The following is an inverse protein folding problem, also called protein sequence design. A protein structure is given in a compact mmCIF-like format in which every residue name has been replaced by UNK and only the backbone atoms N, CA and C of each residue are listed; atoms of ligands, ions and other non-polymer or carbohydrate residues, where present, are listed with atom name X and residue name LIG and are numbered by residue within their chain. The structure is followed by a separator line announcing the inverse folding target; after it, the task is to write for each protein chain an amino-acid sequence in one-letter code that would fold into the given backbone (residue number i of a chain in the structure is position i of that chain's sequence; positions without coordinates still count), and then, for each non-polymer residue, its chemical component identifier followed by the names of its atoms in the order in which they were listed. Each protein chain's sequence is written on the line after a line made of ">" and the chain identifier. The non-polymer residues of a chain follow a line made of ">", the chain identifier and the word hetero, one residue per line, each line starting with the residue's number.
data_IF_301473374086
#
_entry.id   IF_301473374086
#
_cell.length_a   1.000
_cell.length_b   1.000
_cell.length_c   1.000
_cell.angle_alpha   90.00
_cell.angle_beta   90.00
_cell.angle_gamma   90.00
#
_symmetry.space_group_name_H-M   'P 1'
#
loop_
_entity.id
_entity.type
_entity.pdbx_description
1 polymer ?
#
# COMPACT_ATOMS: atom_id res chain seq x y z
N UNK A 1 -20.73 52.82 -35.03
CA UNK A 1 -20.45 51.52 -34.57
C UNK A 1 -19.24 51.50 -33.94
N UNK A 2 -19.02 51.08 -32.41
CA UNK A 2 -18.03 51.28 -31.72
C UNK A 2 -17.83 49.84 -31.47
N UNK A 3 -16.86 49.06 -31.71
CA UNK A 3 -16.28 47.62 -31.05
C UNK A 3 -15.77 47.79 -29.72
N UNK A 4 -16.41 47.69 -28.70
CA UNK A 4 -15.17 46.64 -27.92
C UNK A 4 -14.69 46.28 -28.04
N UNK A 5 -13.26 46.37 -27.14
CA UNK A 5 -12.17 45.32 -26.78
C UNK A 5 -12.80 44.67 -25.63
N UNK A 6 -12.67 43.17 -25.63
CA UNK A 6 -13.06 42.23 -24.79
C UNK A 6 -11.55 41.90 -24.21
N UNK A 7 -11.49 42.37 -22.81
CA UNK A 7 -10.14 42.47 -22.16
C UNK A 7 -10.40 40.87 -21.26
N UNK A 8 -9.36 40.03 -21.70
CA UNK A 8 -9.76 39.26 -20.88
C UNK A 8 -9.11 39.41 -19.60
N UNK A 9 -9.94 39.00 -18.20
CA UNK A 9 -10.05 39.08 -16.96
C UNK A 9 -8.98 37.93 -17.04
N UNK A 10 -7.76 38.44 -16.57
CA UNK A 10 -6.86 37.39 -15.80
C UNK A 10 -7.79 36.68 -14.23
N UNK A 11 -7.94 35.57 -14.83
CA UNK A 11 -8.79 34.50 -13.42
C UNK A 11 -7.73 34.76 -12.60
N UNK A 12 -7.87 35.61 -11.73
CA UNK A 12 -6.67 35.03 -10.21
C UNK A 12 -6.66 33.98 -9.94
N UNK A 13 -5.92 33.21 -9.64
CA UNK A 13 -6.04 31.44 -9.04
C UNK A 13 -6.10 31.98 -7.87
N UNK A 14 -7.28 31.47 -7.29
CA UNK A 14 -7.95 31.05 -6.01
C UNK A 14 -7.16 30.86 -5.38
N UNK A 15 -5.91 31.61 -4.26
CA UNK A 15 -4.95 30.71 -3.53
C UNK A 15 -5.79 30.57 -2.10
N UNK A 16 -5.46 29.96 -1.76
CA UNK A 16 -6.78 28.99 -0.59
C UNK A 16 -4.92 29.11 0.77
N UNK A 17 -5.29 29.80 1.52
CA UNK A 17 -4.41 29.89 2.78
C UNK A 17 -4.59 29.18 4.08
N UNK A 18 -3.75 28.41 4.72
CA UNK A 18 -4.04 28.06 6.28
C UNK A 18 -3.12 28.66 6.67
N UNK A 19 -3.12 29.26 8.01
CA UNK A 19 -2.16 29.60 8.87
C UNK A 19 -2.04 29.08 10.40
N UNK A 20 -1.55 28.71 10.75
CA UNK A 20 -0.84 28.21 11.80
C UNK A 20 -0.07 29.08 12.81
N UNK A 21 -0.41 29.64 14.09
CA UNK A 21 0.14 30.16 15.04
C UNK A 21 0.00 29.74 16.87
N UNK A 22 1.05 29.53 16.91
CA UNK A 22 0.80 28.90 18.86
C UNK A 22 0.94 30.12 19.96
N UNK A 23 0.50 30.28 20.45
CA UNK A 23 0.60 31.30 21.50
C UNK A 23 1.53 31.20 22.72
N UNK A 24 2.28 30.15 22.84
CA UNK A 24 3.07 29.36 23.68
C UNK A 24 4.46 29.16 23.08
N UNK A 25 4.66 29.41 22.07
CA UNK A 25 5.55 29.00 20.71
C UNK A 25 5.82 29.92 19.70
N UNK A 26 7.04 30.00 19.71
CA UNK A 26 7.81 31.14 18.36
C UNK A 26 7.30 30.38 16.94
N UNK A 27 6.34 29.35 16.97
CA UNK A 27 6.49 28.43 15.47
C UNK A 27 5.18 29.01 14.95
N UNK A 28 5.45 29.84 14.02
CA UNK A 28 4.08 30.21 12.97
C UNK A 28 4.46 29.33 11.77
N UNK A 29 3.88 29.15 11.04
CA UNK A 29 3.28 27.95 9.79
C UNK A 29 2.16 28.98 8.76
N UNK A 30 2.34 29.08 7.51
CA UNK A 30 1.36 29.61 6.42
C UNK A 30 1.87 28.64 5.44
N UNK A 31 0.87 28.30 4.75
CA UNK A 31 0.91 28.35 3.24
C UNK A 31 0.07 28.42 2.38
N UNK A 32 0.09 28.62 0.96
CA UNK A 32 -0.63 29.12 0.15
C UNK A 32 -1.06 28.34 -1.13
N UNK A 33 -1.95 27.62 -1.56
CA UNK A 33 -1.98 26.61 -2.46
C UNK A 33 -3.50 26.68 -3.22
N UNK A 34 -3.11 26.42 -4.48
CA UNK A 34 -4.39 26.08 -5.41
C UNK A 34 -5.33 25.14 -5.66
N UNK A 35 -6.49 25.30 -5.88
CA UNK A 35 -7.65 23.77 -5.83
C UNK A 35 -7.32 22.53 -6.32
N UNK A 36 -5.94 22.67 -7.17
CA UNK A 36 -5.35 21.24 -7.55
C UNK A 36 -4.70 20.62 -6.68
N UNK A 37 -4.06 21.44 -5.60
CA UNK A 37 -3.75 20.46 -4.52
C UNK A 37 -3.85 20.67 -3.25
N UNK A 38 -5.39 20.25 -2.88
CA UNK A 38 -5.77 20.65 -1.71
C UNK A 38 -5.97 19.17 -1.02
N UNK A 39 -5.87 18.11 -2.16
CA UNK A 39 -5.94 16.35 -1.11
C UNK A 39 -4.95 15.74 -1.16
N UNK A 40 -3.65 17.07 -1.26
CA UNK A 40 -2.26 16.11 -0.86
C UNK A 40 -1.59 16.66 0.43
N UNK A 41 -2.18 17.55 1.12
CA UNK A 41 -1.49 18.13 1.98
C UNK A 41 -2.44 17.74 3.55
N UNK A 42 -3.43 17.18 2.84
CA UNK A 42 -4.41 16.84 4.64
C UNK A 42 -3.50 15.47 5.44
N UNK A 43 -2.88 14.51 4.64
CA UNK A 43 -2.08 13.56 5.00
C UNK A 43 -1.33 14.30 6.11
N UNK A 44 -0.32 15.22 5.43
CA UNK A 44 1.25 15.92 6.02
C UNK A 44 0.49 16.89 7.27
N UNK A 45 -0.53 16.91 6.98
CA UNK A 45 -0.77 17.81 8.43
C UNK A 45 -1.32 17.33 9.66
N UNK A 46 -1.81 15.85 9.17
CA UNK A 46 -2.13 15.02 10.23
C UNK A 46 -0.85 14.21 10.88
N UNK A 47 0.27 14.16 9.75
CA UNK A 47 1.79 14.03 10.56
C UNK A 47 2.67 14.51 11.66
N UNK A 48 1.73 16.01 11.33
CA UNK A 48 2.08 16.95 12.14
C UNK A 48 2.12 16.95 13.85
N UNK A 49 0.44 17.34 13.56
CA UNK A 49 -0.50 17.18 14.61
C UNK A 49 -0.09 15.73 15.40
N UNK A 50 -0.67 14.52 14.78
CA UNK A 50 0.28 13.44 15.31
C UNK A 50 1.35 13.10 16.23
N UNK A 51 2.51 13.56 15.64
CA UNK A 51 3.64 13.68 16.97
C UNK A 51 3.62 14.59 17.86
N UNK A 52 2.26 15.56 18.12
CA UNK A 52 1.96 16.07 19.28
C UNK A 52 1.33 15.28 20.61
N UNK A 53 0.74 14.25 19.78
CA UNK A 53 -0.52 13.15 20.97
C UNK A 53 0.72 12.02 21.60
N UNK A 54 1.43 12.00 20.42
CA UNK A 54 2.07 10.17 21.21
C UNK A 54 3.36 10.57 22.21
N UNK A 55 3.61 12.11 22.03
CA UNK A 55 5.22 12.65 23.20
C UNK A 55 4.40 12.92 24.40
N UNK A 56 3.24 13.23 24.88
CA UNK A 56 2.44 14.09 26.11
C UNK A 56 1.45 12.06 26.77
N UNK A 57 1.60 11.41 26.08
CA UNK A 57 0.70 10.23 26.68
C UNK A 57 1.41 9.23 27.51
N UNK A 58 3.07 9.08 26.88
CA UNK A 58 4.59 8.22 27.62
C UNK A 58 5.02 8.80 28.80
N UNK A 59 4.67 9.54 29.38
CA UNK A 59 5.24 10.49 30.77
C UNK A 59 4.02 10.59 31.58
N UNK A 60 3.16 10.29 32.19
CA UNK A 60 2.86 10.16 33.44
C UNK A 60 1.77 9.50 34.05
N UNK A 61 2.53 8.38 34.22
CA UNK A 61 1.39 7.29 35.62
C UNK A 61 2.33 7.36 36.83
N UNK A 62 1.87 9.11 37.17
CA UNK A 62 2.40 8.96 39.26
C UNK A 62 1.32 9.92 39.89
N UNK A 63 0.38 9.34 40.94
CA UNK A 63 -0.43 10.52 41.81
C UNK A 63 -1.29 11.49 41.65
N UNK A 64 -2.16 11.29 42.36
CA UNK A 64 -3.70 12.18 42.19
C UNK A 64 -3.09 13.68 42.98
N UNK A 65 -3.59 14.62 42.71
CA UNK A 65 -4.64 15.30 43.43
C UNK A 65 -5.06 16.41 42.53
N UNK A 66 -6.31 16.92 42.79
CA UNK A 66 -7.22 17.84 42.91
C UNK A 66 -6.91 19.61 42.51
N UNK A 67 -7.15 20.20 41.51
CA UNK A 67 -7.99 21.24 41.74
C UNK A 67 -8.93 21.88 40.50
N UNK A 68 -9.75 22.20 40.76
CA UNK A 68 -11.27 22.39 39.48
C UNK A 68 -10.30 23.43 38.47
N UNK A 69 -11.25 23.47 37.74
CA UNK A 69 -11.17 24.75 36.20
C UNK A 69 -12.39 24.38 35.71
N UNK A 70 -13.55 25.06 35.68
CA UNK A 70 -14.79 24.83 34.80
C UNK A 70 -14.24 25.42 33.47
N UNK A 71 -14.35 24.05 32.44
CA UNK A 71 -14.61 24.28 30.91
C UNK A 71 -16.06 24.38 30.92
N UNK A 72 -16.68 25.34 30.19
CA UNK A 72 -17.74 24.99 29.78
C UNK A 72 -17.85 24.03 29.03
N UNK A 73 -18.71 22.60 28.96
CA UNK A 73 -18.91 21.78 27.81
C UNK A 73 -20.02 22.07 27.10
N UNK A 74 -20.04 23.09 25.78
CA UNK A 74 -21.04 23.20 24.81
C UNK A 74 -21.25 21.87 24.44
N UNK A 75 -22.40 21.49 24.57
CA UNK A 75 -22.60 20.27 24.02
C UNK A 75 -22.86 20.17 22.65
N UNK A 76 -21.83 19.55 21.56
CA UNK A 76 -21.51 19.40 20.51
C UNK A 76 -22.41 18.06 20.02
N UNK A 77 -23.79 17.98 19.36
CA UNK A 77 -24.62 17.24 19.34
C UNK A 77 -23.76 15.73 18.32
N UNK A 78 -23.37 15.12 18.45
CA UNK A 78 -23.14 14.04 17.45
C UNK A 78 -24.01 13.59 16.23
N UNK A 79 -23.63 14.89 15.58
CA UNK A 79 -24.49 14.36 13.81
C UNK A 79 -23.88 13.33 13.33
N UNK A 80 -24.65 12.03 13.54
CA UNK A 80 -24.28 10.74 12.89
C UNK A 80 -24.50 11.29 11.38
N UNK A 81 -23.46 11.93 10.46
CA UNK A 81 -23.83 12.00 9.08
C UNK A 81 -23.11 10.55 8.24
N UNK A 82 -23.58 9.32 8.49
CA UNK A 82 -23.54 8.40 7.92
C UNK A 82 -24.16 8.74 6.14
N UNK A 83 -22.66 8.93 5.68
CA UNK A 83 -22.95 8.75 3.83
C UNK A 83 -21.51 9.62 3.29
N UNK A 84 -20.76 8.35 3.06
CA UNK A 84 -20.10 7.67 1.78
C UNK A 84 -18.88 8.60 0.95
N UNK A 85 -18.16 8.18 1.52
CA UNK A 85 -16.84 8.42 0.43
C UNK A 85 -15.83 7.27 0.61
N UNK A 86 -16.36 5.43 0.52
CA UNK A 86 -15.56 4.24 0.26
C UNK A 86 -14.57 4.92 -0.86
N UNK A 87 -12.80 4.86 -0.54
CA UNK A 87 -12.04 5.09 -0.99
C UNK A 87 -12.34 3.77 -2.34
N UNK A 88 -12.28 4.26 -3.54
CA UNK A 88 -12.49 3.54 -4.49
C UNK A 88 -11.60 2.64 -5.15
N UNK A 89 -12.66 0.98 -3.58
CA UNK A 89 -12.48 -0.19 -3.36
C UNK A 89 -12.22 -1.16 -4.74
N UNK A 90 -12.42 -0.57 -6.23
CA UNK A 90 -13.01 -1.41 -6.74
C UNK A 90 -11.57 -2.44 -8.18
N UNK A 91 -10.46 -1.73 -7.90
CA UNK A 91 -9.37 -2.59 -8.26
C UNK A 91 -9.26 -3.67 -7.50
N UNK A 92 -8.99 -4.39 -6.25
CA UNK A 92 -8.80 -5.09 -6.38
C UNK A 92 -9.92 -6.56 -6.40
N UNK A 93 -11.21 -5.80 -6.51
CA UNK A 93 -12.07 -7.04 -7.21
C UNK A 93 -11.41 -7.67 -8.28
N UNK A 94 -11.07 -7.31 -9.31
CA UNK A 94 -10.23 -7.82 -10.94
C UNK A 94 -9.70 -8.62 -10.18
N UNK A 95 -8.70 -8.55 -9.11
CA UNK A 95 -7.39 -9.66 -9.04
C UNK A 95 -7.88 -10.45 -7.87
N UNK A 96 -8.24 -10.20 -6.82
CA UNK A 96 -8.35 -11.38 -5.75
C UNK A 96 -10.22 -11.13 -5.45
N UNK A 97 -10.14 -11.71 -4.79
CA UNK A 97 -12.37 -12.46 -4.43
C UNK A 97 -11.51 -13.23 -2.74
N UNK A 98 -12.11 -12.07 -2.02
CA UNK A 98 -12.47 -12.13 -0.66
C UNK A 98 -13.39 -12.73 -0.35
N UNK A 99 -13.52 -14.35 0.74
CA UNK A 99 -14.45 -14.95 1.22
C UNK A 99 -14.54 -15.59 2.57
N UNK A 100 -15.20 -14.77 3.74
CA UNK A 100 -14.64 -14.90 4.91
C UNK A 100 -13.06 -14.48 4.95
N UNK A 101 -12.57 -15.79 5.63
CA UNK A 101 -11.15 -15.33 5.97
C UNK A 101 -9.92 -15.26 5.32
N UNK A 102 -10.75 -15.99 4.17
CA UNK A 102 -9.83 -16.52 2.94
C UNK A 102 -9.70 -15.50 1.80
N UNK A 103 -8.59 -14.87 1.00
CA UNK A 103 -8.18 -14.32 0.39
C UNK A 103 -7.40 -14.91 -1.06
N UNK A 104 -8.32 -14.90 -2.30
CA UNK A 104 -7.56 -16.02 -3.16
C UNK A 104 -7.71 -15.01 -4.87
N UNK A 105 -6.23 -15.26 -5.49
CA UNK A 105 -6.16 -14.61 -6.37
C UNK A 105 -7.22 -15.15 -7.98
N UNK A 106 -8.05 -14.33 -8.67
CA UNK A 106 -9.17 -14.30 -9.65
C UNK A 106 -8.28 -14.44 -11.01
N UNK A 107 -7.30 -13.33 -10.72
CA UNK A 107 -6.63 -12.84 -12.33
C UNK A 107 -5.39 -13.90 -12.16
N UNK A 108 -4.92 -14.83 -12.78
CA UNK A 108 -3.86 -15.38 -12.69
C UNK A 108 -2.55 -14.89 -13.97
N UNK A 109 -3.21 -13.84 -14.34
CA UNK A 109 -2.49 -13.29 -15.52
C UNK A 109 -1.08 -12.12 -14.96
N UNK A 110 -0.86 -12.22 -14.62
CA UNK A 110 0.75 -11.49 -13.71
C UNK A 110 1.33 -10.96 -14.45
N UNK A 111 1.68 -11.42 -15.59
CA UNK A 111 2.62 -10.88 -16.83
C UNK A 111 4.25 -11.21 -16.04
N UNK A 112 4.13 -12.17 -15.52
CA UNK A 112 5.37 -12.91 -14.73
C UNK A 112 6.22 -13.66 -15.65
N UNK A 113 7.43 -13.25 -15.84
CA UNK A 113 8.67 -13.96 -16.68
C UNK A 113 9.38 -15.53 -16.04
N UNK A 114 8.93 -15.24 -14.52
CA UNK A 114 9.43 -17.16 -14.10
C UNK A 114 8.47 -17.18 -13.04
N UNK A 115 8.31 -18.23 -12.15
CA UNK A 115 7.90 -19.13 -11.17
C UNK A 115 7.76 -17.88 -9.63
N UNK A 116 9.60 -17.40 -9.80
CA UNK A 116 9.45 -16.33 -8.65
C UNK A 116 9.49 -15.28 -9.14
N UNK A 117 9.36 -14.67 -10.07
CA UNK A 117 8.85 -13.52 -10.37
C UNK A 117 7.04 -13.67 -10.02
N UNK A 118 6.64 -14.54 -10.44
CA UNK A 118 5.21 -14.47 -9.98
C UNK A 118 4.83 -14.51 -8.87
N UNK A 119 5.29 -15.11 -7.71
CA UNK A 119 5.49 -14.90 -6.37
C UNK A 119 5.99 -13.85 -5.52
N UNK A 120 6.82 -13.07 -6.73
CA UNK A 120 7.04 -11.80 -5.70
C UNK A 120 5.83 -10.60 -6.40
N UNK A 121 5.43 -10.57 -7.37
CA UNK A 121 4.20 -10.00 -8.32
C UNK A 121 2.62 -10.25 -6.88
N UNK A 122 2.43 -11.64 -6.77
CA UNK A 122 1.64 -11.78 -6.05
C UNK A 122 1.90 -11.57 -4.42
N UNK A 123 2.56 -11.40 -4.23
CA UNK A 123 3.15 -10.99 -3.04
C UNK A 123 2.81 -9.37 -2.40
N UNK A 124 3.49 -9.06 -3.43
CA UNK A 124 3.42 -7.31 -3.52
C UNK A 124 1.84 -6.81 -3.71
N UNK A 125 1.49 -7.28 -4.74
CA UNK A 125 -0.34 -7.37 -4.66
C UNK A 125 -1.10 -7.45 -3.61
N UNK A 126 -1.04 -8.70 -2.78
CA UNK A 126 -1.69 -9.14 -1.97
C UNK A 126 -1.44 -8.25 -0.32
N UNK A 127 0.22 -8.14 -0.28
CA UNK A 127 0.40 -6.86 1.09
C UNK A 127 -0.13 -5.80 0.60
N UNK A 128 -0.33 -4.90 -0.32
CA UNK A 128 -0.52 -3.67 -0.79
C UNK A 128 -2.39 -3.91 -0.64
N UNK A 129 -2.92 -4.89 -0.72
CA UNK A 129 -4.41 -5.40 -0.69
C UNK A 129 -4.47 -4.95 0.61
N UNK A 130 -3.76 -6.08 1.42
CA UNK A 130 -4.04 -6.02 2.83
C UNK A 130 -3.59 -4.43 3.61
N UNK A 131 -2.91 -3.85 3.16
CA UNK A 131 -2.39 -2.50 3.43
C UNK A 131 -3.60 -1.37 3.64
N UNK A 132 -4.08 -1.70 2.16
CA UNK A 132 -5.29 -0.58 2.01
C UNK A 132 -6.93 -1.11 2.76
N UNK A 133 -6.79 -2.05 2.86
CA UNK A 133 -7.39 -2.97 4.01
C UNK A 133 -7.21 -2.58 5.37
N UNK A 134 -6.16 -1.78 5.80
CA UNK A 134 -5.94 -1.28 7.36
C UNK A 134 -5.08 -2.64 8.01
N UNK A 135 -4.52 -3.35 7.22
CA UNK A 135 -3.70 -4.38 7.45
C UNK A 135 -2.30 -4.01 7.29
N UNK A 136 -1.35 -3.93 8.28
CA UNK A 136 -0.25 -2.71 7.77
C UNK A 136 0.53 -4.50 7.88
N UNK A 137 0.59 -5.29 9.04
CA UNK A 137 1.69 -6.40 8.66
C UNK A 137 0.77 -7.69 8.53
N UNK A 138 1.44 -8.42 7.88
CA UNK A 138 0.56 -9.84 7.16
C UNK A 138 1.26 -10.44 7.84
N UNK A 139 0.80 -11.55 8.75
CA UNK A 139 1.44 -12.64 9.32
C UNK A 139 2.10 -13.79 8.22
N UNK A 140 2.79 -14.68 8.09
CA UNK A 140 3.16 -15.58 6.96
C UNK A 140 2.56 -16.29 6.72
N UNK A 141 1.97 -17.37 7.84
CA UNK A 141 1.29 -18.68 7.07
C UNK A 141 0.19 -17.96 6.40
N UNK A 142 -0.58 -16.58 5.78
CA UNK A 142 -1.32 -16.09 5.46
C UNK A 142 -0.48 -16.19 3.86
N UNK A 143 0.21 -15.78 3.64
CA UNK A 143 1.20 -15.68 2.57
C UNK A 143 1.58 -16.81 1.94
N UNK A 144 1.64 -17.90 2.75
CA UNK A 144 2.28 -19.27 2.34
C UNK A 144 0.89 -19.89 1.75
N UNK A 145 -0.65 -19.06 2.64
CA UNK A 145 -2.11 -20.47 2.30
C UNK A 145 -2.04 -19.57 1.04
N UNK A 146 -1.82 -18.42 0.82
CA UNK A 146 -1.95 -17.68 -0.70
C UNK A 146 -1.63 -18.44 -1.96
N UNK A 147 0.19 -18.65 -1.39
CA UNK A 147 0.80 -19.15 -2.60
C UNK A 147 0.73 -20.81 -2.90
N UNK A 148 0.30 -20.87 -1.49
CA UNK A 148 0.02 -22.80 -1.57
C UNK A 148 -1.59 -22.78 -2.98
N UNK A 149 -2.55 -22.20 -2.63
CA UNK A 149 -3.98 -22.16 -3.37
C UNK A 149 -2.90 -21.80 -4.99
N UNK A 150 -2.38 -20.62 -4.98
CA UNK A 150 -1.47 -20.63 -6.36
C UNK A 150 -0.54 -22.33 -7.09
N UNK A 151 -0.29 -22.71 -5.96
CA UNK A 151 0.30 -23.86 -6.50
C UNK A 151 2.09 -23.61 -6.43
N UNK A 152 2.37 -22.15 -5.90
CA UNK A 152 4.00 -22.19 -6.05
C UNK A 152 4.31 -21.58 -4.59
N UNK A 153 4.06 -22.22 -3.39
CA UNK A 153 4.68 -22.46 -2.28
C UNK A 153 6.13 -23.12 -2.16
N UNK A 154 7.24 -23.14 -2.43
CA UNK A 154 8.16 -23.41 -2.36
C UNK A 154 9.71 -23.20 -1.64
N UNK A 155 10.32 -23.34 -1.45
CA UNK A 155 11.58 -23.14 -0.54
C UNK A 155 12.08 -21.67 -0.93
N UNK A 156 11.95 -21.62 -2.47
CA UNK A 156 12.83 -20.55 -2.67
C UNK A 156 11.62 -19.28 -2.45
N UNK A 157 10.46 -19.61 -2.83
CA UNK A 157 9.42 -18.75 -3.22
C UNK A 157 9.62 -18.16 -1.47
N UNK A 158 9.75 -18.84 -0.50
CA UNK A 158 9.70 -18.31 0.80
C UNK A 158 11.13 -17.28 1.30
N UNK A 159 11.82 -18.33 0.70
CA UNK A 159 13.70 -17.49 0.79
C UNK A 159 12.97 -15.96 0.49
N UNK A 160 12.95 -16.27 -1.25
CA UNK A 160 12.52 -14.77 -1.43
C UNK A 160 12.03 -13.40 -1.07
N UNK A 161 11.27 -13.92 -0.20
CA UNK A 161 10.36 -12.79 0.37
C UNK A 161 11.17 -12.61 1.79
N UNK A 162 12.07 -13.40 2.35
CA UNK A 162 13.18 -12.85 3.13
C UNK A 162 14.18 -11.87 2.79
N UNK A 163 14.72 -12.43 1.62
CA UNK A 163 15.85 -11.72 0.85
C UNK A 163 15.49 -10.56 0.09
N UNK A 164 14.65 -10.50 -0.33
CA UNK A 164 14.09 -8.93 -1.04
C UNK A 164 13.59 -7.65 0.07
N UNK A 165 14.55 -7.44 0.86
CA UNK A 165 14.31 -6.57 1.68
C UNK A 165 14.23 -4.96 1.12
N UNK A 166 14.16 -4.60 -0.35
CA UNK A 166 13.93 -3.63 -0.90
C UNK A 166 12.38 -3.83 -1.06
N UNK A 167 12.02 -4.53 -1.15
CA UNK A 167 10.24 -4.13 -1.51
C UNK A 167 9.33 -4.74 -0.04
N UNK A 168 10.13 -5.27 0.24
CA UNK A 168 9.19 -6.18 1.79
C UNK A 168 10.16 -5.85 3.31
N UNK A 169 9.77 -5.62 4.54
CA UNK A 169 10.24 -5.83 5.60
C UNK A 169 9.87 -7.31 5.68
N UNK A 170 10.39 -7.87 6.51
CA UNK A 170 10.41 -9.34 7.10
C UNK A 170 10.83 -9.89 8.62
N UNK A 171 9.97 -9.75 9.18
CA UNK A 171 10.10 -10.18 10.81
C UNK A 171 9.44 -11.21 11.63
N UNK A 172 9.17 -11.41 12.78
CA UNK A 172 9.10 -12.19 13.90
C UNK A 172 7.49 -12.03 13.85
N UNK A 173 6.95 -10.85 13.40
CA UNK A 173 5.60 -10.26 13.59
C UNK A 173 4.62 -10.55 12.19
N UNK A 174 5.68 -10.04 11.11
CA UNK A 174 5.03 -11.12 9.54
C UNK A 174 5.78 -10.32 8.67
N UNK A 175 5.29 -9.97 7.58
CA UNK A 175 5.44 -9.37 6.95
C UNK A 175 4.99 -8.03 5.89
N UNK A 176 5.50 -7.24 5.82
CA UNK A 176 5.14 -5.92 5.38
C UNK A 176 5.63 -4.80 3.91
N UNK A 177 4.79 -4.40 2.92
CA UNK A 177 5.14 -4.03 1.98
C UNK A 177 5.92 -2.58 2.25
N UNK A 178 7.19 -2.03 2.00
CA UNK A 178 7.54 -0.71 1.91
C UNK A 178 7.68 -0.35 0.66
N UNK A 179 7.44 1.50 0.38
CA UNK A 179 7.27 1.99 -0.86
C UNK A 179 7.65 2.07 -2.12
N UNK A 180 9.07 1.19 -1.93
CA UNK A 180 9.33 0.46 -3.45
C UNK A 180 8.65 -0.24 -3.81
N UNK A 181 8.17 -1.40 -3.15
CA UNK A 181 6.98 -2.55 -3.01
C UNK A 181 5.56 -1.95 -3.79
N UNK A 182 4.91 -0.79 -3.15
CA UNK A 182 3.71 0.10 -3.43
C UNK A 182 3.84 0.89 -4.76
N UNK A 183 5.01 1.44 -5.50
CA UNK A 183 5.82 1.75 -6.61
C UNK A 183 5.37 0.41 -7.72
N UNK A 184 6.50 -0.91 -7.01
CA UNK A 184 6.65 -1.78 -8.22
C UNK A 184 4.80 -2.40 -8.33
N UNK A 185 4.07 -2.52 -6.90
CA UNK A 185 2.49 -3.02 -7.58
C UNK A 185 1.66 -1.95 -8.63
N UNK A 186 2.25 -0.40 -8.68
CA UNK A 186 1.62 0.39 -9.99
C UNK A 186 2.07 -0.28 -10.93
N UNK A 187 3.22 -0.43 -10.87
CA UNK A 187 3.71 -1.00 -12.40
C UNK A 187 3.29 -2.29 -12.72
N UNK A 188 3.01 -3.32 -11.94
CA UNK A 188 2.25 -4.71 -12.09
C UNK A 188 0.43 -4.54 -12.49
N UNK A 189 0.19 -3.58 -12.02
CA UNK A 189 -1.40 -3.10 -12.34
C UNK A 189 -1.46 -2.86 -13.47
N UNK A 190 -0.56 -1.90 -14.17
CA UNK A 190 -0.42 -1.43 -15.18
C UNK A 190 0.09 -2.37 -16.77
N UNK A 191 0.69 -3.04 -15.96
CA UNK A 191 1.21 -4.48 -16.87
C UNK A 191 0.31 -5.35 -17.43
N UNK A 192 -1.23 -5.53 -15.53
CA UNK A 192 -2.29 -6.56 -15.86
C UNK A 192 -3.16 -6.30 -16.73
N UNK A 193 -3.07 -4.80 -16.50
CA UNK A 193 -4.34 -3.81 -17.98
C UNK A 193 -3.40 -3.79 -19.56
N UNK A 194 -2.20 -4.25 -20.07
CA UNK A 194 -2.35 -3.97 -20.66
C UNK A 194 -2.18 -5.42 -21.48
N UNK A 195 -2.42 -5.51 -22.88
CA UNK A 195 -3.23 -6.65 -24.08
C UNK A 195 -1.56 -6.57 -24.33
N UNK A 196 -0.72 -5.93 -24.93
CA UNK A 196 0.63 -6.41 -25.38
C UNK A 196 1.64 -7.12 -24.54
N UNK A 197 1.58 -6.71 -23.68
CA UNK A 197 2.54 -7.56 -22.75
C UNK A 197 1.86 -9.22 -22.61
N UNK A 198 3.22 -9.81 -23.18
CA UNK A 198 2.65 -11.41 -23.25
C UNK A 198 2.66 -11.85 -21.59
N UNK A 199 2.23 -13.02 -21.08
CA UNK A 199 2.78 -13.79 -19.94
C UNK A 199 3.65 -14.55 -20.34
N UNK A 200 5.26 -14.74 -19.79
CA UNK A 200 6.02 -15.28 -19.71
C UNK A 200 5.94 -16.68 -18.98
N UNK A 201 5.20 -16.58 -17.87
CA UNK A 201 4.98 -17.52 -17.29
C UNK A 201 3.78 -17.79 -16.56
N UNK A 202 3.56 -19.37 -16.55
CA UNK A 202 1.65 -19.22 -16.29
C UNK A 202 1.40 -20.43 -15.11
N UNK A 203 0.32 -20.43 -14.50
CA UNK A 203 0.27 -21.30 -13.30
C UNK A 203 0.24 -22.42 -13.65
N UNK A 204 0.70 -23.62 -12.98
CA UNK A 204 0.35 -25.09 -13.73
C UNK A 204 1.26 -25.73 -14.50
N UNK A 205 2.61 -24.49 -15.27
CA UNK A 205 3.83 -24.99 -16.07
C UNK A 205 4.45 -25.60 -14.86
N UNK A 206 4.61 -27.05 -15.35
CA UNK A 206 6.17 -27.41 -14.51
C UNK A 206 6.81 -27.90 -15.96
N UNK A 207 8.04 -27.27 -15.53
CA UNK A 207 9.22 -27.86 -16.38
C UNK A 207 9.26 -29.46 -16.34
N UNK A 208 8.73 -29.87 -17.55
CA UNK A 208 9.73 -31.60 -17.57
C UNK A 208 10.75 -31.42 -17.71
N UNK A 209 11.80 -32.01 -16.51
CA UNK A 209 13.09 -32.52 -16.72
C UNK A 209 13.36 -33.35 -17.76
N UNK A 210 14.16 -33.11 -18.76
CA UNK A 210 14.59 -33.86 -19.86
C UNK A 210 15.46 -34.37 -19.05
N UNK A 211 15.70 -35.74 -18.13
CA UNK A 211 16.69 -36.32 -18.21
C UNK A 211 17.53 -36.54 -19.32
N UNK A 212 18.79 -35.90 -19.43
CA UNK A 212 19.50 -36.38 -20.09
C UNK A 212 20.69 -37.95 -19.69
N UNK A 213 20.42 -39.13 -20.59
CA UNK A 213 20.94 -40.35 -19.80
C UNK A 213 22.05 -40.41 -20.56
N UNK A 214 23.10 -39.66 -19.55
CA UNK A 214 24.06 -39.93 -20.37
C UNK A 214 24.65 -41.57 -19.82
N UNK A 215 24.62 -42.24 -20.85
CA UNK A 215 25.13 -43.73 -20.63
C UNK A 215 26.58 -43.50 -21.06
N UNK A 216 27.12 -43.69 -19.70
CA UNK A 216 29.00 -43.79 -19.61
C UNK A 216 29.36 -45.57 -20.18
N UNK A 217 30.04 -46.18 -21.45
CA UNK A 217 30.38 -46.81 -22.11
C UNK A 217 31.66 -47.08 -20.92
N UNK A 218 31.71 -48.16 -20.63
CA UNK A 218 32.91 -48.75 -20.10
C UNK A 218 33.54 -49.42 -21.29
N UNK A 219 34.67 -49.18 -21.84
CA UNK A 219 35.81 -49.99 -22.58
C UNK A 219 36.63 -50.34 -21.26
N UNK A 220 36.46 -51.71 -20.72
CA UNK A 220 37.16 -52.54 -20.26
C UNK A 220 37.50 -53.57 -21.54
N UNK A 221 38.97 -53.81 -21.63
CA UNK A 221 40.00 -54.73 -22.13
C UNK A 221 41.07 -54.25 -22.77
N UNK A 222 42.43 -54.44 -23.48
CA UNK A 222 42.84 -55.64 -22.38
C UNK A 222 44.60 -55.52 -21.99
#
# INVERSE_FOLDING_TARGET
>A
MCGEEITQKQTGTIMNTIEFSESHGKRAFKASFTDTVGNSMSETFGAFLANKVTQQIAKRNSTQKTTDNHFDVQDFEIVDNDQKALPNTSHWSEIFVHEGDKTTLIQPALKAKSKNDFAKRLVCLFLQYKKDNGIEIVPRNEISVLMQDCGIDDGNSRTMISQEKSLFRSDSSGVRILLPGSEFVKEIRSSISNTEIQNGWKLGTTRKNKKSKNKGEKEAEQ
#
